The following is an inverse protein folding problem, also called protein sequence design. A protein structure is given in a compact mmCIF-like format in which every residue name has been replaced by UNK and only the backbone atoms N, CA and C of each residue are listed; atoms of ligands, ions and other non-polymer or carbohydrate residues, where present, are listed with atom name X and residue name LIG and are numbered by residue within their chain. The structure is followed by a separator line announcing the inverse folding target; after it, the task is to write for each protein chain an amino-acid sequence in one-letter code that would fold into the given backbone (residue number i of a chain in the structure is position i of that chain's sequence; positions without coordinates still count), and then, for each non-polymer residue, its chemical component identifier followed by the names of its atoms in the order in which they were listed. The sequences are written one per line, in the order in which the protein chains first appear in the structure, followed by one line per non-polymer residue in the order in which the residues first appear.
data_IF_252216410285
#
_entry.id   IF_252216410285
#
_cell.length_a   1.000
_cell.length_b   1.000
_cell.length_c   1.000
_cell.angle_alpha   90.00
_cell.angle_beta   90.00
_cell.angle_gamma   90.00
#
_symmetry.space_group_name_H-M   'P 1'
#
loop_
_entity.id
_entity.type
_entity.pdbx_description
1 polymer ?
#
# COMPACT_ATOMS: atom_id res chain seq x y z
N UNK A 1 4.70 8.22 9.81
CA UNK A 1 3.01 8.40 9.27
C UNK A 1 3.18 7.88 7.22
N UNK A 2 3.70 8.93 7.07
CA UNK A 2 3.89 9.05 5.40
C UNK A 2 4.21 7.49 4.75
N UNK A 3 5.62 7.11 5.14
CA UNK A 3 5.90 5.57 5.14
C UNK A 3 4.98 4.11 5.48
N UNK A 4 4.35 4.61 6.26
CA UNK A 4 3.37 3.45 6.97
C UNK A 4 1.71 3.52 5.80
N UNK A 5 1.61 4.92 5.56
CA UNK A 5 0.54 4.88 4.73
C UNK A 5 1.13 3.73 3.35
N UNK A 6 2.17 4.05 2.96
CA UNK A 6 2.49 3.77 2.01
C UNK A 6 2.87 2.12 2.02
N UNK A 7 3.31 1.66 3.36
CA UNK A 7 3.48 0.34 3.38
C UNK A 7 1.61 -0.30 3.45
N UNK A 8 0.81 0.17 4.33
CA UNK A 8 -0.49 -0.47 3.85
C UNK A 8 -0.82 -0.60 2.97
N UNK A 9 -0.95 0.45 1.69
CA UNK A 9 -1.26 0.31 0.54
C UNK A 9 -0.50 -1.02 -0.16
N UNK A 10 0.77 -1.07 0.19
CA UNK A 10 1.69 -2.55 -0.18
C UNK A 10 1.10 -3.85 0.44
N UNK A 11 -0.20 -3.67 0.83
CA UNK A 11 -0.49 -4.72 1.93
C UNK A 11 -0.08 -4.90 3.00
N UNK A 12 0.75 -3.91 3.88
CA UNK A 12 1.72 -4.39 4.61
C UNK A 12 0.98 -4.30 5.83
N UNK A 13 0.46 -4.79 6.91
CA UNK A 13 0.13 -3.86 8.15
C UNK A 13 0.77 -3.24 8.96
N UNK A 14 1.70 -2.32 8.65
CA UNK A 14 2.89 -1.61 9.70
C UNK A 14 2.16 -1.58 10.88
N UNK A 15 2.99 -0.98 11.93
CA UNK A 15 2.42 -0.63 13.04
C UNK A 15 1.49 0.26 13.57
N UNK A 16 1.09 1.08 12.53
CA UNK A 16 -0.10 1.97 12.66
C UNK A 16 -1.10 1.45 12.33
N UNK A 17 -1.37 0.13 11.69
CA UNK A 17 -2.47 -0.30 11.16
C UNK A 17 -2.76 -2.00 11.60
N UNK A 18 -4.20 -2.12 12.20
CA UNK A 18 -4.47 -3.27 12.52
C UNK A 18 -5.35 -4.13 12.02
N UNK A 19 -5.39 -5.28 11.49
CA UNK A 19 -6.12 -5.84 10.91
C UNK A 19 -7.48 -6.25 11.48
N UNK A 20 -8.38 -5.47 11.24
CA UNK A 20 -9.80 -6.18 12.15
C UNK A 20 -10.04 -7.63 11.96
N UNK A 21 -10.86 -7.65 12.81
CA UNK A 21 -11.08 -9.53 12.87
C UNK A 21 -12.17 -9.75 12.33
N UNK A 22 -13.10 -8.75 12.60
CA UNK A 22 -14.42 -9.22 11.71
C UNK A 22 -14.61 -8.12 10.05
N UNK A 23 -14.12 -7.56 10.02
CA UNK A 23 -13.78 -6.96 8.29
C UNK A 23 -12.70 -7.48 7.59
N UNK A 24 -11.82 -8.34 8.33
CA UNK A 24 -10.38 -8.71 7.40
C UNK A 24 -9.55 -7.46 6.89
N UNK A 25 -9.96 -6.23 6.93
CA UNK A 25 -9.74 -5.32 6.60
C UNK A 25 -8.66 -4.40 7.41
N UNK A 26 -7.64 -3.51 7.26
CA UNK A 26 -7.11 -3.03 7.74
C UNK A 26 -7.45 -1.69 8.20
N UNK A 27 -7.61 -1.24 9.55
CA UNK A 27 -8.32 -0.75 10.56
C UNK A 27 -7.16 0.50 10.89
N UNK A 28 -7.13 2.05 11.20
CA UNK A 28 -6.39 2.43 11.67
C UNK A 28 -6.88 2.37 13.17
N UNK A 29 -5.18 2.90 13.91
CA UNK A 29 -5.38 2.52 15.63
C UNK A 29 -6.05 3.68 16.03
N UNK A 30 -7.41 3.64 16.46
CA UNK A 30 -7.87 5.29 16.93
C UNK A 30 -7.28 5.99 17.91
N UNK A 31 -6.40 5.54 18.97
CA UNK A 31 -5.63 6.27 19.86
C UNK A 31 -4.42 6.91 19.72
N UNK A 32 -4.37 7.27 18.07
CA UNK A 32 -2.82 8.09 18.01
C UNK A 32 -3.08 9.41 17.88
N UNK A 33 -2.90 10.36 18.93
CA UNK A 33 -3.33 11.88 19.48
C UNK A 33 -2.74 12.78 18.13
N UNK A 34 -2.34 12.25 17.06
CA UNK A 34 -1.64 13.42 16.05
C UNK A 34 -2.66 12.85 15.24
N UNK A 35 -4.00 12.22 14.88
CA UNK A 35 -4.55 12.39 13.55
C UNK A 35 -5.89 12.77 13.99
N UNK A 36 -6.34 13.45 13.29
CA UNK A 36 -7.55 14.58 12.87
C UNK A 36 -8.61 13.12 12.79
N UNK A 37 -10.19 13.35 13.34
CA UNK A 37 -10.90 12.49 12.58
C UNK A 37 -11.45 12.49 11.25
N UNK A 38 -10.76 13.68 10.65
CA UNK A 38 -11.20 13.37 9.72
C UNK A 38 -10.39 12.95 8.20
N UNK A 39 -8.82 12.29 9.06
CA UNK A 39 -8.03 12.10 8.40
C UNK A 39 -8.12 10.78 8.63
N UNK A 40 -8.53 10.27 9.89
CA UNK A 40 -9.08 8.69 10.14
C UNK A 40 -9.66 8.22 8.93
N UNK A 41 -10.68 8.51 8.33
CA UNK A 41 -11.77 8.38 7.64
C UNK A 41 -11.23 8.45 6.24
N UNK A 42 -10.04 8.82 5.71
CA UNK A 42 -9.31 9.14 4.50
C UNK A 42 -8.53 7.71 5.04
N UNK A 43 -7.62 7.52 5.73
CA UNK A 43 -6.85 6.39 6.25
C UNK A 43 -7.45 5.12 5.94
N UNK A 44 -8.32 5.17 6.80
CA UNK A 44 -9.51 3.64 6.97
C UNK A 44 -10.20 3.35 5.65
N UNK A 45 -10.00 3.93 4.64
CA UNK A 45 -10.39 3.45 2.87
C UNK A 45 -9.30 3.67 2.21
N UNK A 46 -8.11 4.29 2.73
CA UNK A 46 -6.67 3.71 1.75
C UNK A 46 -6.40 2.90 2.68
N UNK A 47 -6.38 1.91 3.56
CA UNK A 47 -5.97 0.66 4.18
C UNK A 47 -7.09 -0.27 3.59
N UNK A 48 -8.04 0.01 3.64
CA UNK A 48 -9.32 -1.24 2.80
C UNK A 48 -8.67 -1.13 1.39
N UNK A 49 -8.31 -0.47 0.68
CA UNK A 49 -7.31 -0.50 -0.68
C UNK A 49 -6.19 -1.39 -0.47
N UNK A 50 -5.74 -1.02 0.35
CA UNK A 50 -4.19 -2.23 0.57
C UNK A 50 -4.32 -3.34 0.67
N UNK A 51 -5.89 -3.90 1.65
CA UNK A 51 -6.06 -5.04 1.77
C UNK A 51 -6.75 -5.74 0.54
N UNK A 52 -7.59 -5.19 -0.32
CA UNK A 52 -7.69 -5.77 -1.44
C UNK A 52 -7.10 -6.11 -2.62
N UNK A 53 -5.72 -5.32 -2.20
CA UNK A 53 -4.34 -5.35 -2.78
C UNK A 53 -3.74 -6.54 -2.71
N UNK A 54 -3.48 -7.11 -1.17
CA UNK A 54 -3.34 -8.05 -0.81
C UNK A 54 -3.77 -9.79 -1.13
N UNK A 55 -5.00 -9.07 -0.86
CA UNK A 55 -5.66 -10.23 -0.63
C UNK A 55 -5.76 -11.07 -2.66
N UNK A 56 -5.49 -10.12 -3.76
CA UNK A 56 -5.58 -10.70 -4.94
C UNK A 56 -3.71 -10.60 -5.00
N UNK A 57 -3.05 -10.05 -4.23
CA UNK A 57 -1.41 -10.37 -4.42
C UNK A 57 -1.76 -11.84 -3.88
N UNK A 58 -2.34 -12.36 -2.84
CA UNK A 58 -1.90 -13.69 -2.25
C UNK A 58 -2.79 -14.81 -3.05
N UNK A 59 -3.81 -14.84 -3.70
CA UNK A 59 -4.58 -15.28 -4.50
C UNK A 59 -3.23 -15.68 -5.85
N UNK A 60 -2.83 -14.42 -6.21
CA UNK A 60 -2.05 -15.20 -7.23
C UNK A 60 -0.78 -15.99 -7.31
N UNK A 61 -0.40 -15.33 -6.42
CA UNK A 61 0.78 -16.36 -5.43
C UNK A 61 0.36 -17.49 -5.01
N UNK A 62 -0.90 -18.07 -4.82
CA UNK A 62 -1.51 -19.51 -4.10
C UNK A 62 -1.34 -20.26 -5.56
N UNK A 63 -2.12 -19.98 -6.89
CA UNK A 63 -2.03 -20.13 -8.00
C UNK A 63 -0.93 -20.67 -9.04
N UNK A 64 0.60 -19.39 -8.45
CA UNK A 64 1.44 -19.98 -9.33
C UNK A 64 2.43 -20.96 -8.42
N UNK A 65 2.19 -20.79 -7.22
CA UNK A 65 2.59 -22.12 -5.98
C UNK A 65 2.25 -23.70 -6.36
N UNK A 66 1.00 -23.55 -7.19
CA UNK A 66 0.53 -24.66 -7.65
C UNK A 66 1.26 -25.46 -9.36
N UNK A 67 1.99 -23.90 -9.66
CA UNK A 67 2.42 -24.47 -11.22
C UNK A 67 4.05 -25.38 -10.75
N UNK A 68 4.37 -26.01 -9.86
CA UNK A 68 5.32 -26.96 -9.75
C UNK A 68 4.66 -27.85 -10.58
N UNK A 69 5.75 -28.54 -11.43
CA UNK A 69 5.43 -29.51 -12.59
C UNK A 69 4.40 -31.14 -12.47
N UNK A 70 4.60 -31.17 -11.29
CA UNK A 70 3.90 -32.51 -11.12
C UNK A 70 1.94 -32.36 -10.83
N UNK A 71 1.82 -30.77 -10.74
CA UNK A 71 0.34 -30.55 -10.91
C UNK A 71 -0.38 -30.69 -11.93
N UNK A 72 0.18 -30.18 -13.08
CA UNK A 72 0.07 -29.98 -14.74
C UNK A 72 -0.85 -31.72 -15.05
N UNK A 73 -0.55 -32.52 -14.65
CA UNK A 73 -0.85 -33.76 -14.87
C UNK A 73 -2.50 -34.81 -14.39
N UNK A 74 -2.90 -33.88 -13.41
CA UNK A 74 -4.06 -33.80 -12.93
C UNK A 74 -4.97 -33.59 -12.39
N UNK A 75 -5.01 -31.96 -13.43
CA UNK A 75 -5.62 -30.76 -13.41
C UNK A 75 -6.01 -29.70 -14.25
N UNK A 76 -6.71 -30.64 -15.29
CA UNK A 76 -7.38 -29.91 -15.93
C UNK A 76 -8.54 -28.63 -16.07
N UNK A 77 -8.83 -28.52 -14.46
CA UNK A 77 -9.83 -27.47 -13.88
C UNK A 77 -9.56 -26.12 -13.58
N UNK A 78 -8.02 -26.46 -13.90
CA UNK A 78 -7.34 -24.77 -13.33
C UNK A 78 -7.04 -24.04 -14.76
N UNK A 79 -6.92 -24.07 -15.75
CA UNK A 79 -6.66 -23.31 -16.36
C UNK A 79 -7.02 -21.96 -16.70
N UNK A 80 -8.31 -22.02 -15.91
CA UNK A 80 -9.10 -20.51 -16.44
C UNK A 80 -8.67 -19.34 -14.92
N UNK A 81 -8.15 -20.57 -14.11
CA UNK A 81 -7.61 -20.26 -13.11
C UNK A 81 -6.39 -19.05 -12.79
N UNK A 82 -5.40 -19.95 -13.62
CA UNK A 82 -4.46 -19.70 -14.00
C UNK A 82 -4.58 -18.21 -14.95
N UNK A 83 -5.23 -18.35 -15.73
CA UNK A 83 -5.59 -17.11 -17.10
C UNK A 83 -5.64 -16.00 -15.82
N UNK A 84 -6.47 -16.20 -15.46
CA UNK A 84 -7.13 -15.15 -14.74
C UNK A 84 -6.38 -14.38 -13.61
N UNK A 85 -5.69 -15.46 -12.39
CA UNK A 85 -4.39 -15.30 -12.38
C UNK A 85 -3.73 -13.97 -12.07
N UNK A 86 -2.33 -14.71 -13.95
CA UNK A 86 -2.07 -13.50 -14.73
C UNK A 86 -2.35 -12.39 -15.50
N UNK A 87 -3.65 -12.42 -15.17
CA UNK A 87 -5.01 -11.51 -15.61
C UNK A 87 -4.55 -10.19 -14.60
N UNK A 88 -4.81 -10.65 -13.35
CA UNK A 88 -4.72 -9.86 -12.16
C UNK A 88 -3.27 -9.52 -11.71
N UNK A 89 -1.95 -10.39 -12.13
CA UNK A 89 -0.89 -9.35 -11.81
C UNK A 89 -0.37 -8.70 -13.01
N UNK A 90 -1.26 -8.93 -13.97
CA UNK A 90 -0.69 -7.50 -14.95
C UNK A 90 -1.60 -6.40 -14.30
N UNK A 91 -2.65 -6.30 -14.21
CA UNK A 91 -3.53 -5.15 -13.21
C UNK A 91 -2.66 -4.45 -12.32
N UNK A 92 -2.53 -5.30 -11.48
CA UNK A 92 -1.53 -5.06 -10.01
C UNK A 92 -0.08 -4.21 -10.12
N UNK A 93 0.26 -4.83 -11.50
CA UNK A 93 1.85 -4.11 -12.09
C UNK A 93 1.60 -2.16 -12.02
N UNK A 94 0.18 -2.20 -13.05
CA UNK A 94 -0.16 -0.96 -13.33
C UNK A 94 -0.33 -0.09 -11.74
N UNK A 95 -0.72 -0.77 -10.88
CA UNK A 95 -1.08 -0.11 -9.80
C UNK A 95 0.30 -0.19 -8.98
N UNK A 96 1.20 -0.87 -9.13
CA UNK A 96 2.72 -1.18 -8.62
C UNK A 96 3.32 0.14 -8.61
N UNK A 97 3.46 0.33 -10.09
CA UNK A 97 4.19 1.54 -10.85
C UNK A 97 3.38 3.02 -10.40
N UNK A 98 2.09 2.84 -10.34
CA UNK A 98 1.53 3.86 -9.78
C UNK A 98 1.67 4.60 -8.18
N UNK A 99 2.01 3.31 -7.44
CA UNK A 99 2.42 3.39 -6.09
C UNK A 99 3.95 4.36 -6.22
N UNK A 100 4.77 3.37 -6.74
CA UNK A 100 6.39 4.09 -6.85
C UNK A 100 6.24 5.97 -6.78
N UNK A 101 5.74 5.53 -8.59
CA UNK A 101 5.10 7.41 -8.71
C UNK A 101 5.30 8.23 -8.33
N UNK A 102 4.11 8.07 -6.55
CA UNK A 102 3.20 8.59 -6.05
C UNK A 102 3.91 8.59 -4.90
N UNK A 103 4.87 7.90 -4.37
CA UNK A 103 5.92 7.46 -3.51
C UNK A 103 6.96 8.77 -3.48
N UNK A 104 7.78 8.65 -4.79
CA UNK A 104 8.66 9.53 -5.24
C UNK A 104 8.24 11.03 -5.22
N UNK A 105 7.17 11.07 -6.06
CA UNK A 105 6.54 12.70 -5.71
C UNK A 105 6.45 13.14 -4.19
N UNK A 106 5.98 12.26 -3.39
CA UNK A 106 6.19 12.41 -2.23
C UNK A 106 7.69 13.01 -1.52
N UNK A 107 8.45 12.02 -1.68
CA UNK A 107 9.43 12.43 -1.52
C UNK A 107 10.09 13.53 -2.19
N UNK A 108 10.11 13.91 -3.54
CA UNK A 108 10.53 15.37 -3.75
C UNK A 108 9.66 16.49 -3.50
N UNK A 109 8.47 16.45 -2.72
CA UNK A 109 8.15 17.29 -2.57
C UNK A 109 8.61 17.99 -1.12
N UNK A 110 8.60 16.96 -0.28
CA UNK A 110 9.26 16.58 1.27
C UNK A 110 10.34 17.56 1.09
N UNK A 111 11.34 17.20 0.72
CA UNK A 111 12.53 18.27 0.16
C UNK A 111 12.51 19.29 -0.45
N UNK A 112 11.39 19.92 -1.06
CA UNK A 112 11.50 21.33 -1.80
C UNK A 112 10.83 21.87 -0.44
N UNK A 113 10.35 21.50 0.52
CA UNK A 113 9.14 21.98 1.58
C UNK A 113 9.79 22.08 2.89
N UNK A 114 10.92 21.36 2.67
CA UNK A 114 12.05 21.07 3.83
C UNK A 114 12.76 22.21 3.42
N UNK A 115 13.69 22.23 2.41
CA UNK A 115 14.40 23.39 1.97
C UNK A 115 14.05 24.60 1.94
N UNK A 116 12.76 25.09 1.58
CA UNK A 116 12.19 26.91 1.90
C UNK A 116 11.62 26.87 3.14
N UNK A 117 11.70 26.03 4.42
CA UNK A 117 11.27 26.32 5.62
C UNK A 117 12.52 26.57 6.36
N UNK A 118 14.07 25.81 5.74
CA UNK A 118 15.09 25.90 6.46
C UNK A 118 15.88 27.63 6.11
N UNK A 119 15.63 27.54 4.61
CA UNK A 119 16.29 28.72 4.33
C UNK A 119 15.25 30.46 4.54
N UNK A 120 13.71 30.00 4.81
CA UNK A 120 13.49 31.25 5.67
C UNK A 120 13.64 31.43 7.16
N UNK A 121 14.00 30.34 7.38
CA UNK A 121 14.27 30.15 9.48
C UNK A 121 16.03 30.77 9.38
N UNK A 122 16.54 30.71 8.13
CA UNK A 122 18.32 31.28 8.04
C UNK A 122 18.17 32.48 7.75
N UNK A 123 16.86 33.10 6.78
CA UNK A 123 16.97 34.21 6.51
C UNK A 123 16.46 34.83 7.51
N UNK A 124 15.19 34.78 8.67
CA UNK A 124 15.06 35.26 9.77
C UNK A 124 16.17 35.38 10.71
N UNK A 125 16.97 34.89 10.85
CA UNK A 125 18.08 34.74 11.84
C UNK A 125 19.27 35.83 11.60
N UNK A 126 19.32 35.96 10.29
CA UNK A 126 20.35 37.80 9.47
C UNK A 126 20.24 38.43 9.96
N UNK A 127 18.46 38.37 10.25
CA UNK A 127 18.24 40.23 10.36
C UNK A 127 18.09 40.66 11.97
N UNK A 128 18.09 40.22 12.60
CA UNK A 128 18.36 40.03 13.79
C UNK A 128 19.59 40.07 14.79
#
# INVERSE_FOLDING_TARGET
MQHEIFLALAGCPGSTFTVSRESGLFEVITDLPFIHPSEVAILNRLSGLGTYYKQLNDFTKQQTTFCTALDLIKDEGNLYHKAMAYGFDKVLDSYRKKLVDVEQKVQYGFNTYFQRSQHSYMSLHITF
#
